data_IF_903886703653
#
_entry.id   IF_903886703653
#
_cell.length_a   1.000
_cell.length_b   1.000
_cell.length_c   1.000
_cell.angle_alpha   90.00
_cell.angle_beta   90.00
_cell.angle_gamma   90.00
#
_symmetry.space_group_name_H-M   'P 1'
#
loop_
_entity.id
_entity.type
_entity.pdbx_description
1 polymer ?
#
# COMPACT_ATOMS: atom_id res chain seq x y z
N UNK A 1 -1.80 5.44 -46.42
CA UNK A 1 -1.26 6.55 -45.81
C UNK A 1 -2.02 6.13 -44.66
N UNK A 2 -1.64 4.70 -44.02
CA UNK A 2 -2.24 4.16 -43.00
C UNK A 2 -1.20 2.21 -43.06
N UNK A 3 0.32 2.71 -42.67
CA UNK A 3 1.16 1.41 -42.36
C UNK A 3 2.34 2.02 -41.62
N UNK A 4 1.84 2.81 -40.62
CA UNK A 4 3.26 3.78 -39.96
C UNK A 4 2.92 3.47 -38.19
N UNK A 5 1.82 2.66 -38.04
CA UNK A 5 1.41 2.65 -36.74
C UNK A 5 1.93 1.44 -35.62
N UNK A 6 2.16 0.33 -36.09
CA UNK A 6 2.87 -0.68 -36.17
C UNK A 6 4.15 -1.17 -35.21
N UNK A 7 4.71 0.17 -35.36
CA UNK A 7 6.36 -0.19 -34.65
C UNK A 7 6.77 1.05 -34.26
N UNK A 8 6.38 0.92 -32.86
CA UNK A 8 6.95 1.23 -31.69
C UNK A 8 5.98 0.25 -30.30
N UNK A 9 6.76 -0.22 -29.51
CA UNK A 9 6.55 -0.54 -28.24
C UNK A 9 7.66 -2.00 -28.06
N UNK A 10 9.01 -2.28 -28.60
CA UNK A 10 9.54 -3.43 -28.54
C UNK A 10 9.83 -3.56 -26.59
N UNK A 11 9.61 -4.32 -26.24
CA UNK A 11 9.90 -4.97 -24.83
C UNK A 11 11.07 -5.41 -25.07
N UNK A 12 11.98 -4.13 -24.59
CA UNK A 12 13.52 -4.16 -24.13
C UNK A 12 13.97 -4.20 -22.38
N UNK A 13 12.68 -3.63 -22.06
CA UNK A 13 12.70 -3.20 -20.45
C UNK A 13 13.02 -4.04 -19.67
N UNK A 14 13.09 -5.57 -19.52
CA UNK A 14 13.22 -6.93 -19.09
C UNK A 14 14.97 -7.30 -18.92
N UNK A 15 15.80 -6.79 -20.15
CA UNK A 15 17.22 -7.01 -19.56
C UNK A 15 17.81 -6.89 -18.31
N UNK A 16 17.12 -5.54 -18.13
CA UNK A 16 18.17 -4.60 -16.71
C UNK A 16 17.78 -5.12 -15.58
N UNK A 17 16.62 -6.50 -15.28
CA UNK A 17 16.26 -6.66 -14.16
C UNK A 17 17.33 -7.73 -13.45
N UNK A 18 18.12 -8.32 -14.49
CA UNK A 18 18.85 -9.36 -14.63
C UNK A 18 20.15 -8.98 -14.16
N UNK A 19 20.43 -7.54 -14.46
CA UNK A 19 21.72 -7.07 -13.83
C UNK A 19 21.78 -6.47 -12.52
N UNK A 20 20.62 -6.24 -11.81
CA UNK A 20 20.58 -5.84 -10.17
C UNK A 20 20.77 -7.27 -9.38
N UNK A 21 20.83 -8.41 -9.93
CA UNK A 21 21.19 -9.74 -9.27
C UNK A 21 22.33 -9.48 -9.45
N UNK A 22 23.58 -9.21 -9.73
CA UNK A 22 25.27 -9.12 -9.89
C UNK A 22 25.69 -8.15 -8.80
N UNK A 23 25.48 -7.57 -8.51
CA UNK A 23 25.80 -6.16 -7.64
C UNK A 23 24.80 -6.05 -6.40
N UNK A 24 25.22 -6.84 -5.48
CA UNK A 24 24.63 -6.38 -3.64
C UNK A 24 25.43 -7.38 -2.85
N UNK A 25 26.12 -8.52 -3.20
CA UNK A 25 27.03 -9.35 -2.90
C UNK A 25 28.68 -9.06 -2.63
N UNK A 26 28.67 -8.31 -1.77
CA UNK A 26 30.37 -8.10 -1.65
C UNK A 26 30.29 -6.49 -0.32
N UNK A 27 29.81 -7.03 0.70
CA UNK A 27 30.71 -6.97 2.18
C UNK A 27 30.20 -7.09 3.23
N UNK A 28 31.27 -7.84 4.11
CA UNK A 28 30.47 -8.78 5.25
C UNK A 28 31.01 -7.76 6.47
N UNK A 29 30.17 -8.31 7.65
CA UNK A 29 30.49 -8.09 8.84
C UNK A 29 31.63 -7.35 9.55
N UNK A 30 30.68 -6.65 10.72
CA UNK A 30 31.35 -5.94 12.05
C UNK A 30 29.98 -6.11 13.06
N UNK A 31 30.07 -6.60 13.93
CA UNK A 31 29.66 -6.44 15.48
C UNK A 31 30.50 -5.37 16.24
N UNK A 32 29.15 -4.40 17.24
CA UNK A 32 29.23 -3.71 18.38
C UNK A 32 30.32 -2.71 18.95
N UNK A 33 29.89 -1.84 19.26
CA UNK A 33 29.19 -1.49 20.42
C UNK A 33 28.16 0.19 20.74
N UNK A 34 27.79 -0.19 22.11
CA UNK A 34 27.03 0.99 22.47
C UNK A 34 27.57 3.02 21.56
N UNK A 35 26.70 3.77 21.43
CA UNK A 35 26.42 5.27 22.29
C UNK A 35 27.01 6.18 21.26
N UNK A 36 26.50 6.57 20.20
CA UNK A 36 26.13 7.72 19.32
C UNK A 36 25.05 7.77 18.67
N UNK A 37 24.73 9.38 18.93
CA UNK A 37 23.24 9.82 18.74
C UNK A 37 23.77 10.25 17.12
N UNK A 38 23.24 9.16 16.66
CA UNK A 38 22.75 9.48 14.89
C UNK A 38 21.71 9.88 15.11
N UNK A 39 20.95 10.92 14.19
CA UNK A 39 19.90 11.07 13.53
C UNK A 39 19.58 9.78 12.70
N UNK A 40 18.61 9.59 13.47
CA UNK A 40 17.73 8.12 12.94
C UNK A 40 17.43 8.30 11.48
N UNK A 41 17.53 7.67 10.64
CA UNK A 41 16.58 7.99 9.20
C UNK A 41 15.34 7.85 9.65
N UNK A 42 14.63 8.59 10.01
CA UNK A 42 13.19 8.91 10.40
C UNK A 42 12.37 8.68 9.41
N UNK A 43 12.10 7.53 9.26
CA UNK A 43 10.91 7.66 8.03
C UNK A 43 9.84 8.46 8.69
N UNK A 44 10.01 9.45 8.26
CA UNK A 44 8.78 10.89 8.92
C UNK A 44 6.98 10.08 9.33
N UNK A 45 6.22 10.18 9.59
CA UNK A 45 4.68 9.80 9.91
C UNK A 45 3.82 10.42 8.59
N UNK A 46 4.87 11.85 7.98
CA UNK A 46 3.97 12.30 6.97
C UNK A 46 4.58 11.58 5.98
N UNK A 47 5.34 10.93 5.51
CA UNK A 47 6.00 10.31 4.29
C UNK A 47 5.14 9.10 4.60
N UNK A 48 5.06 8.26 5.62
CA UNK A 48 4.03 7.31 5.42
C UNK A 48 2.91 7.54 5.36
N UNK A 49 2.77 8.53 5.78
CA UNK A 49 0.72 8.92 5.86
C UNK A 49 0.45 8.84 3.79
N UNK A 50 1.57 10.10 3.41
CA UNK A 50 1.89 10.46 1.77
C UNK A 50 1.49 9.12 1.04
N UNK A 51 2.74 8.20 1.77
CA UNK A 51 2.56 6.93 0.44
C UNK A 51 1.14 5.88 0.84
N UNK A 52 0.39 6.24 1.94
CA UNK A 52 -0.76 5.60 2.10
C UNK A 52 -2.17 6.28 1.59
N UNK A 53 -2.08 7.42 1.26
CA UNK A 53 -2.93 8.64 0.55
C UNK A 53 -2.54 8.00 -0.99
N UNK A 54 -1.25 8.33 -1.29
CA UNK A 54 -1.48 7.44 -2.76
C UNK A 54 -2.05 6.29 -3.07
N UNK A 55 -1.33 5.18 -2.24
CA UNK A 55 -1.73 4.01 -2.45
C UNK A 55 -3.52 3.82 -2.36
N UNK A 56 -4.10 5.08 -1.80
CA UNK A 56 -5.55 4.89 -1.25
C UNK A 56 -6.03 5.12 -2.90
N UNK A 57 -5.69 6.19 -3.62
CA UNK A 57 -6.38 6.88 -4.79
C UNK A 57 -6.01 5.82 -5.68
N UNK A 58 -4.84 5.11 -6.19
CA UNK A 58 -4.65 4.49 -6.98
C UNK A 58 -6.05 3.32 -7.07
N UNK A 59 -6.07 2.51 -5.73
CA UNK A 59 -6.88 1.69 -5.27
C UNK A 59 -8.40 1.95 -5.29
N UNK A 60 -8.71 3.39 -5.42
CA UNK A 60 -10.13 4.32 -5.51
C UNK A 60 -10.22 3.80 -7.00
N UNK A 61 -8.99 4.48 -7.88
CA UNK A 61 -9.05 4.83 -9.41
C UNK A 61 -9.33 3.11 -9.56
N UNK A 62 -8.64 1.64 -9.66
CA UNK A 62 -8.67 0.85 -10.08
C UNK A 62 -10.11 0.35 -9.74
N UNK A 63 -10.95 0.43 -8.33
CA UNK A 63 -11.56 0.16 -8.14
C UNK A 63 -13.48 1.01 -9.16
N UNK A 64 -13.18 2.03 -9.08
CA UNK A 64 -13.74 2.80 -10.03
C UNK A 64 -13.42 2.19 -11.62
N UNK A 65 -12.99 1.56 -12.19
CA UNK A 65 -12.51 1.32 -13.60
C UNK A 65 -12.98 -0.10 -13.16
N UNK A 66 -12.81 -0.93 -12.43
CA UNK A 66 -13.98 -2.39 -12.13
C UNK A 66 -15.16 -2.40 -11.91
N UNK A 67 -15.44 -1.58 -11.22
CA UNK A 67 -17.12 -0.87 -10.75
C UNK A 67 -17.54 -0.46 -12.37
N UNK A 68 -16.88 0.32 -13.11
CA UNK A 68 -17.69 0.22 -14.54
C UNK A 68 -17.61 -0.82 -15.45
N UNK A 69 -16.70 -1.54 -15.15
CA UNK A 69 -15.95 -2.90 -16.04
C UNK A 69 -17.78 -3.68 -15.61
N UNK A 70 -18.31 -3.69 -13.65
CA UNK A 70 -18.58 -4.67 -13.65
C UNK A 70 -20.43 -4.25 -13.37
N UNK A 71 -20.85 -3.14 -13.69
CA UNK A 71 -21.99 -2.70 -14.12
C UNK A 71 -21.82 -2.95 -15.78
N UNK A 72 -21.21 -3.39 -16.45
CA UNK A 72 -20.96 -3.96 -17.74
C UNK A 72 -22.34 -5.50 -17.48
N UNK A 73 -22.41 -6.13 -16.56
CA UNK A 73 -23.46 -6.96 -16.16
C UNK A 73 -22.80 -8.77 -15.83
N UNK A 74 -22.27 -8.46 -14.65
CA UNK A 74 -22.19 -10.27 -13.93
C UNK A 74 -23.54 -10.81 -12.80
N UNK A 75 -23.49 -11.74 -13.23
CA UNK A 75 -24.29 -12.45 -12.00
C UNK A 75 -24.03 -12.25 -10.88
N UNK A 76 -24.50 -11.75 -9.84
CA UNK A 76 -23.95 -11.94 -8.26
C UNK A 76 -25.12 -12.63 -7.66
N UNK A 77 -25.18 -13.39 -7.04
CA UNK A 77 -26.32 -14.64 -6.74
C UNK A 77 -26.77 -13.67 -5.11
N UNK A 78 -27.66 -14.04 -4.50
CA UNK A 78 -28.31 -13.77 -2.93
C UNK A 78 -27.45 -14.06 -2.14
N UNK A 79 -26.78 -14.80 -2.43
CA UNK A 79 -25.57 -15.55 -1.33
C UNK A 79 -24.73 -15.12 -1.03
N UNK A 80 -23.97 -14.65 -2.18
CA UNK A 80 -23.18 -14.04 -2.31
C UNK A 80 -23.36 -12.39 -1.76
N UNK A 81 -23.96 -11.79 -2.02
CA UNK A 81 -24.50 -10.54 -1.39
C UNK A 81 -24.55 -10.77 0.32
N UNK A 82 -25.27 -11.62 0.79
CA UNK A 82 -25.38 -11.87 2.14
C UNK A 82 -24.05 -11.93 2.83
N UNK A 83 -22.99 -12.80 1.95
CA UNK A 83 -21.52 -13.22 2.65
C UNK A 83 -20.61 -11.58 2.85
N UNK A 84 -21.11 -11.03 1.31
CA UNK A 84 -20.07 -9.98 1.23
C UNK A 84 -20.54 -9.01 2.31
N UNK A 85 -21.42 -8.55 2.64
CA UNK A 85 -22.39 -7.96 4.17
C UNK A 85 -21.98 -8.37 5.39
N UNK A 86 -21.73 -9.58 5.40
CA UNK A 86 -21.56 -10.43 6.79
C UNK A 86 -20.03 -10.08 7.12
N UNK A 87 -19.11 -9.96 5.62
CA UNK A 87 -17.55 -9.49 5.56
C UNK A 87 -17.33 -8.02 6.02
N UNK A 88 -17.82 -7.36 5.38
CA UNK A 88 -17.84 -5.94 5.41
C UNK A 88 -18.45 -5.58 7.20
N UNK A 89 -19.43 -6.03 7.65
CA UNK A 89 -19.46 -5.91 9.18
C UNK A 89 -18.40 -6.25 10.01
N UNK A 90 -17.82 -7.61 9.47
CA UNK A 90 -16.67 -8.08 10.05
C UNK A 90 -15.30 -7.19 10.34
N UNK A 91 -14.93 -6.44 9.15
CA UNK A 91 -14.29 -5.10 9.01
C UNK A 91 -13.99 -4.02 9.53
N UNK A 92 -15.65 -3.73 9.70
CA UNK A 92 -16.46 -2.27 10.38
C UNK A 92 -16.00 -2.36 11.23
N UNK A 93 -16.15 -3.53 12.41
CA UNK A 93 -16.09 -3.71 13.58
C UNK A 93 -14.67 -3.87 13.87
N UNK A 94 -13.77 -4.37 13.07
CA UNK A 94 -12.55 -4.21 13.68
C UNK A 94 -11.54 -2.62 12.89
N UNK A 95 -12.40 -1.24 12.35
CA UNK A 95 -12.14 -0.54 11.88
C UNK A 95 -12.56 0.04 13.31
N UNK A 96 -14.06 -0.14 13.92
CA UNK A 96 -14.07 0.70 14.63
C UNK A 96 -13.58 0.73 16.05
N UNK A 97 -12.66 -0.78 16.32
CA UNK A 97 -12.15 -1.31 17.45
C UNK A 97 -10.54 -0.56 17.56
N UNK A 98 -10.07 -0.46 16.47
CA UNK A 98 -8.90 0.44 15.71
C UNK A 98 -9.17 2.06 16.05
N UNK A 99 -10.41 2.77 15.85
CA UNK A 99 -10.60 3.69 16.20
C UNK A 99 -10.73 3.75 17.70
N UNK A 100 -11.26 3.30 18.38
CA UNK A 100 -11.27 3.47 19.63
C UNK A 100 -10.02 3.49 20.78
N UNK A 101 -8.98 2.57 19.86
CA UNK A 101 -7.62 2.13 20.45
C UNK A 101 -6.83 3.53 19.83
N UNK A 102 -6.87 4.52 19.14
CA UNK A 102 -6.12 5.23 18.35
C UNK A 102 -6.34 6.60 19.45
N UNK A 103 -8.17 6.50 19.63
CA UNK A 103 -8.68 7.67 20.40
C UNK A 103 -8.01 7.71 21.62
N UNK A 104 -7.84 6.59 22.89
CA UNK A 104 -7.40 6.10 23.90
C UNK A 104 -5.90 6.81 23.85
N UNK A 105 -4.78 6.30 22.67
CA UNK A 105 -3.85 6.01 22.46
C UNK A 105 -3.57 8.03 22.58
N UNK A 106 -4.15 8.56 22.02
CA UNK A 106 -4.19 10.01 22.16
C UNK A 106 -4.41 10.55 23.24
N UNK A 107 -5.96 10.46 24.12
CA UNK A 107 -5.57 10.45 25.26
C UNK A 107 -5.02 10.60 26.29
N UNK A 108 -3.97 9.24 25.97
CA UNK A 108 -3.11 8.84 27.13
C UNK A 108 -1.66 9.96 26.89
N UNK A 109 -1.36 10.19 25.80
CA UNK A 109 -0.23 10.89 25.42
C UNK A 109 -0.86 12.40 25.59
N UNK A 110 -1.82 12.62 25.18
CA UNK A 110 -2.95 14.09 25.98
C UNK A 110 -2.89 14.43 27.32
N UNK A 111 -2.51 13.35 28.49
CA UNK A 111 -2.59 13.23 29.78
C UNK A 111 -1.21 13.24 30.31
N UNK A 112 -0.45 12.62 29.48
CA UNK A 112 1.46 12.63 29.88
C UNK A 112 1.62 14.11 30.01
N UNK A 113 1.45 14.97 31.30
CA UNK A 113 1.44 16.04 31.80
C UNK A 113 3.06 16.48 31.10
N UNK A 114 3.53 17.18 30.57
CA UNK A 114 4.71 17.58 30.38
C UNK A 114 5.25 18.61 31.01
#
# INVERSE_FOLDING_TARGET
>A
MIQALSSVISHSSFDSLNQISGQMNSAAVQYLPVGEAEEGNSVSFSKILSEIVGAAEMKLQNAESLSIGSLAGSDVGVREVVNSVMEAERSLSTAIALRDKMVQAYLEVSRMQI
#
